data_IF_375304945420
#
_entry.id   IF_375304945420
#
_cell.length_a   1.000
_cell.length_b   1.000
_cell.length_c   1.000
_cell.angle_alpha   90.00
_cell.angle_beta   90.00
_cell.angle_gamma   90.00
#
_symmetry.space_group_name_H-M   'P 1'
#
loop_
_entity.id
_entity.type
_entity.pdbx_description
1 polymer ?
#
# COMPACT_ATOMS: atom_id res chain seq x y z
N UNK A 1 -7.50 -7.08 -1.27
CA UNK A 1 -7.53 -7.07 0.11
C UNK A 1 -6.26 -7.83 0.73
N UNK A 2 -6.19 -7.47 2.26
CA UNK A 2 -5.24 -8.05 2.92
C UNK A 2 -6.28 -8.11 4.91
N UNK A 3 -5.23 -9.41 5.19
CA UNK A 3 -5.68 -9.14 6.91
C UNK A 3 -4.62 -8.32 7.57
N UNK A 4 -4.95 -7.60 8.09
CA UNK A 4 -4.47 -6.50 9.16
C UNK A 4 -4.36 -6.87 10.54
N UNK A 5 -4.31 -7.74 11.55
CA UNK A 5 -4.47 -7.79 12.74
C UNK A 5 -5.47 -8.29 13.06
N UNK A 6 -6.50 -9.30 12.42
CA UNK A 6 -7.73 -9.63 12.01
C UNK A 6 -8.62 -8.73 11.74
N UNK A 7 -8.04 -7.66 10.97
CA UNK A 7 -9.15 -6.98 10.52
C UNK A 7 -8.81 -6.99 8.42
N UNK A 8 -10.20 -6.98 7.64
CA UNK A 8 -9.81 -7.24 6.63
C UNK A 8 -10.00 -5.88 5.77
N UNK A 9 -8.41 -5.69 5.72
CA UNK A 9 -8.06 -4.16 4.79
C UNK A 9 -8.51 -3.68 3.25
N UNK A 10 -9.11 -3.01 2.81
CA UNK A 10 -9.04 -3.33 1.10
C UNK A 10 -7.55 -2.46 0.93
N UNK A 11 -6.89 -3.37 -0.03
CA UNK A 11 -5.91 -2.70 -1.07
C UNK A 11 -6.25 -1.57 -2.29
N UNK A 12 -6.05 -0.54 -2.34
CA UNK A 12 -5.60 0.32 -3.70
C UNK A 12 -4.64 0.69 -4.07
N UNK A 13 -4.86 0.43 -5.49
CA UNK A 13 -3.52 0.37 -6.01
C UNK A 13 -3.37 2.09 -7.26
N UNK A 14 -2.60 2.57 -6.82
CA UNK A 14 -2.75 4.07 -7.36
C UNK A 14 -2.66 3.91 -9.27
N UNK A 15 -1.80 3.19 -9.41
CA UNK A 15 -0.91 3.09 -10.79
C UNK A 15 -2.53 1.97 -11.11
N UNK A 16 -3.31 1.47 -11.06
CA UNK A 16 -4.06 0.64 -11.87
C UNK A 16 -5.41 1.66 -12.16
N UNK A 17 -5.66 2.20 -11.00
CA UNK A 17 -6.30 3.66 -10.83
C UNK A 17 -5.89 4.43 -11.81
N UNK A 18 -5.14 4.76 -12.05
CA UNK A 18 -4.21 5.85 -12.96
C UNK A 18 -4.65 5.35 -14.18
N UNK A 19 -4.64 4.21 -14.55
CA UNK A 19 -4.34 3.46 -15.67
C UNK A 19 -6.25 4.41 -16.20
N UNK A 20 -6.92 4.19 -15.28
CA UNK A 20 -8.64 4.11 -15.79
C UNK A 20 -9.06 5.58 -15.88
N UNK A 21 -8.20 6.20 -14.91
CA UNK A 21 -8.36 7.65 -14.51
C UNK A 21 -7.43 9.00 -14.79
N UNK A 22 -6.73 8.93 -15.42
CA UNK A 22 -4.93 9.49 -15.49
C UNK A 22 -5.04 10.60 -14.71
N UNK A 23 -4.52 10.17 -13.55
CA UNK A 23 -4.43 11.20 -12.68
C UNK A 23 -2.78 11.31 -12.36
N UNK A 24 -2.44 11.00 -12.90
CA UNK A 24 -0.74 11.41 -13.72
C UNK A 24 0.28 10.38 -12.32
N UNK A 25 -0.09 9.61 -11.99
CA UNK A 25 0.99 8.54 -11.27
C UNK A 25 1.85 7.73 -12.19
N UNK A 26 3.31 8.41 -11.58
CA UNK A 26 4.42 7.85 -12.77
C UNK A 26 4.40 6.25 -12.75
N UNK A 27 4.29 5.48 -14.31
CA UNK A 27 4.32 4.35 -13.86
C UNK A 27 5.77 3.96 -13.06
N UNK A 28 5.62 2.36 -12.13
CA UNK A 28 6.35 1.86 -11.74
C UNK A 28 7.03 0.93 -12.42
N UNK A 29 8.48 0.75 -12.45
CA UNK A 29 9.30 0.01 -12.65
C UNK A 29 9.08 -1.88 -12.00
N UNK A 30 8.98 -2.84 -13.06
CA UNK A 30 9.11 -3.87 -12.81
C UNK A 30 9.77 -4.56 -11.24
N UNK A 31 11.02 -4.03 -11.25
CA UNK A 31 11.66 -4.28 -10.00
C UNK A 31 11.68 -3.06 -8.69
N UNK A 32 10.64 -2.30 -8.84
CA UNK A 32 10.76 -1.41 -7.48
C UNK A 32 9.89 -1.83 -5.96
N UNK A 33 10.90 -1.60 -5.03
CA UNK A 33 10.18 -2.06 -3.93
C UNK A 33 9.00 -1.66 -3.80
N UNK A 34 8.06 -1.90 -3.30
CA UNK A 34 6.39 -1.85 -3.08
C UNK A 34 6.28 -1.96 -1.46
N UNK A 35 5.70 -0.93 -0.88
CA UNK A 35 5.11 -0.97 0.29
C UNK A 35 3.90 -0.41 0.31
N UNK A 36 3.00 -1.17 1.97
CA UNK A 36 1.10 -0.64 1.65
C UNK A 36 1.40 0.29 2.51
N UNK A 37 0.89 1.27 2.33
CA UNK A 37 0.89 2.74 3.38
C UNK A 37 -0.31 2.48 3.56
N UNK A 38 -1.08 2.45 4.93
CA UNK A 38 -2.25 1.68 5.51
C UNK A 38 -2.47 3.07 6.46
N UNK A 39 -3.67 4.00 5.88
CA UNK A 39 -4.18 5.17 6.28
C UNK A 39 -5.69 5.14 6.27
N UNK A 40 -6.15 5.82 7.69
CA UNK A 40 -7.67 6.10 7.94
C UNK A 40 -8.34 7.41 7.03
N UNK A 41 -9.42 6.67 6.22
CA UNK A 41 -10.20 8.00 5.08
C UNK A 41 -11.58 7.85 5.77
N UNK A 42 -11.61 8.92 6.87
CA UNK A 42 -12.65 9.01 6.99
C UNK A 42 -13.11 7.83 7.99
N UNK A 43 -14.34 6.57 7.99
CA UNK A 43 -14.22 6.47 9.18
C UNK A 43 -13.71 4.56 8.14
N UNK A 44 -13.38 4.66 7.35
CA UNK A 44 -12.70 3.56 6.15
C UNK A 44 -10.83 3.17 6.53
N UNK A 45 -11.05 2.28 7.03
CA UNK A 45 -8.95 2.28 6.66
C UNK A 45 -8.75 1.21 5.69
N UNK A 46 -8.12 1.72 4.69
CA UNK A 46 -7.06 1.21 3.75
C UNK A 46 -6.04 1.45 3.35
N UNK A 47 -5.54 0.32 2.48
CA UNK A 47 -4.15 0.19 2.49
C UNK A 47 -3.78 0.84 1.20
N UNK A 48 -2.94 1.59 0.74
CA UNK A 48 -2.27 2.33 -0.41
C UNK A 48 -1.00 1.60 -1.10
N UNK A 49 -0.73 1.19 -2.41
CA UNK A 49 0.07 0.51 -2.49
C UNK A 49 1.08 1.92 -3.16
N UNK A 50 2.38 2.10 -2.13
CA UNK A 50 3.32 2.87 -2.46
C UNK A 50 4.65 2.27 -2.93
N UNK A 51 5.65 3.24 -3.72
CA UNK A 51 7.08 2.84 -3.39
C UNK A 51 7.45 2.85 -2.06
N UNK A 52 9.19 2.89 -2.07
CA UNK A 52 9.15 2.85 -0.42
C UNK A 52 9.03 3.92 0.15
N UNK A 53 8.81 4.27 0.79
CA UNK A 53 8.63 5.45 2.34
C UNK A 53 9.73 5.65 2.55
N UNK A 54 10.26 6.78 2.51
CA UNK A 54 11.68 7.46 2.67
C UNK A 54 11.66 7.83 4.63
N UNK A 55 12.53 7.33 5.01
CA UNK A 55 11.79 7.18 6.48
C UNK A 55 12.29 8.85 6.85
N UNK A 56 11.11 9.32 6.88
CA UNK A 56 11.00 11.10 7.91
C UNK A 56 11.66 10.42 8.92
N UNK A 57 12.22 11.40 9.53
CA UNK A 57 13.43 11.48 11.51
C UNK A 57 12.29 11.07 12.73
N UNK A 58 10.95 10.98 12.15
CA UNK A 58 10.38 10.32 13.28
C UNK A 58 9.54 8.85 12.99
N UNK A 59 9.86 8.18 13.87
CA UNK A 59 9.78 6.85 14.31
C UNK A 59 8.37 6.52 13.51
N UNK A 60 8.57 5.39 12.53
CA UNK A 60 7.46 4.33 11.94
C UNK A 60 7.80 3.03 12.30
N UNK A 61 6.94 2.38 12.84
CA UNK A 61 7.06 0.80 13.08
C UNK A 61 7.09 0.13 11.52
N UNK A 62 7.93 -0.30 11.33
CA UNK A 62 7.69 -1.19 10.22
C UNK A 62 6.86 -2.55 10.36
N UNK A 63 5.95 -2.37 10.00
CA UNK A 63 5.25 -3.78 9.61
C UNK A 63 4.94 -4.37 8.27
N UNK A 64 6.58 -5.54 8.53
CA UNK A 64 6.63 -6.69 8.06
C UNK A 64 5.40 -7.04 7.58
N UNK A 65 5.30 -6.92 6.37
CA UNK A 65 3.87 -7.86 5.71
C UNK A 65 4.58 -9.12 5.43
N UNK A 66 4.28 -10.47 6.41
CA UNK A 66 4.96 -11.76 5.87
C UNK A 66 3.93 -11.98 4.97
N UNK A 67 4.57 -13.16 3.60
CA UNK A 67 3.90 -13.29 2.85
C UNK A 67 3.33 -14.47 3.25
N UNK A 68 1.61 -14.53 3.35
CA UNK A 68 0.61 -15.50 2.92
C UNK A 68 0.55 -16.42 2.05
N UNK A 69 1.78 -16.88 1.31
CA UNK A 69 1.83 -18.33 0.12
C UNK A 69 1.42 -19.52 1.32
N UNK A 70 -0.17 -20.04 0.55
CA UNK A 70 -0.35 -21.19 0.67
C UNK A 70 -0.91 -21.54 -0.40
N UNK A 71 -1.41 -22.58 -1.14
CA UNK A 71 -1.46 -23.70 -0.71
C UNK A 71 -0.61 -24.77 0.17
#
# INVERSE_FOLDING_TARGET
>A
MINLRESLVPIIDPHIIDSCTRLGFPPRGRDEETEILVVELRERTVGLVTGPVRSSKHRRRRLSLSPILRP
#
